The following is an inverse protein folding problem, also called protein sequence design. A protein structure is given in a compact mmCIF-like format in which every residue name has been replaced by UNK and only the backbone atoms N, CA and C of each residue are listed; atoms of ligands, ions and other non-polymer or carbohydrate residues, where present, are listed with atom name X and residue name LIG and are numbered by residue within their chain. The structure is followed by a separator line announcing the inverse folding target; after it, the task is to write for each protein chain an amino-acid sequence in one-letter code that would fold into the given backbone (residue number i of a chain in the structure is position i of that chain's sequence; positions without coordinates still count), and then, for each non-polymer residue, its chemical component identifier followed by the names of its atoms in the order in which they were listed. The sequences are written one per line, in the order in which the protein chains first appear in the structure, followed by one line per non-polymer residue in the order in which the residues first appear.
data_IF_680761022841
#
_entry.id   IF_680761022841
#
_cell.length_a   1.000
_cell.length_b   1.000
_cell.length_c   1.000
_cell.angle_alpha   90.00
_cell.angle_beta   90.00
_cell.angle_gamma   90.00
#
_symmetry.space_group_name_H-M   'P 1'
#
loop_
_entity.id
_entity.type
_entity.pdbx_description
1 polymer ?
#
# COMPACT_ATOMS: atom_id res chain seq x y z
N UNK A 1 12.24 -18.09 17.87
CA UNK A 1 11.70 -17.93 16.00
C UNK A 1 12.79 -17.91 15.38
N UNK A 2 13.04 -18.54 14.04
CA UNK A 2 14.28 -18.45 13.19
C UNK A 2 13.62 -17.66 11.93
N UNK A 3 12.96 -16.54 11.44
CA UNK A 3 12.46 -15.90 10.41
C UNK A 3 13.36 -15.26 10.21
N UNK A 4 13.35 -15.40 8.67
CA UNK A 4 14.47 -13.70 8.47
C UNK A 4 13.87 -13.10 7.95
N UNK A 5 14.59 -11.36 8.72
CA UNK A 5 13.96 -10.02 8.59
C UNK A 5 14.51 -9.34 7.59
N UNK A 6 13.56 -8.49 6.87
CA UNK A 6 14.46 -7.96 6.24
C UNK A 6 14.00 -6.06 6.36
N UNK A 7 14.93 -5.34 7.10
CA UNK A 7 14.71 -4.08 7.28
C UNK A 7 14.12 -3.08 5.66
N UNK A 8 13.14 -2.45 5.53
CA UNK A 8 13.23 -1.20 5.30
C UNK A 8 13.16 0.22 5.98
N UNK A 9 13.63 0.66 5.09
CA UNK A 9 14.06 2.17 5.31
C UNK A 9 12.46 3.40 5.36
N UNK A 10 11.87 3.07 4.34
CA UNK A 10 10.09 3.50 4.49
C UNK A 10 9.66 2.92 3.63
N UNK A 11 8.11 3.35 3.19
CA UNK A 11 7.04 2.88 2.57
C UNK A 11 6.99 1.20 3.30
N UNK A 12 5.76 1.47 4.00
CA UNK A 12 4.98 0.34 4.77
C UNK A 12 4.02 -0.56 3.34
N UNK A 13 4.00 0.44 2.31
CA UNK A 13 2.39 -0.05 1.51
C UNK A 13 2.90 -0.88 0.53
N UNK A 14 4.13 -0.35 -0.01
CA UNK A 14 4.82 -1.60 -0.89
C UNK A 14 4.97 -3.47 -0.79
N UNK A 15 5.99 -3.23 0.25
CA UNK A 15 5.69 -4.65 1.15
C UNK A 15 4.76 -5.50 1.59
N UNK A 16 3.89 -4.63 1.66
CA UNK A 16 2.06 -4.91 2.42
C UNK A 16 1.58 -5.75 1.36
N UNK A 17 1.64 -4.71 0.56
CA UNK A 17 0.99 -5.46 -1.07
C UNK A 17 1.73 -6.71 -1.38
N UNK A 18 3.20 -6.70 -1.24
CA UNK A 18 3.96 -8.07 -1.27
C UNK A 18 3.97 -9.39 -1.06
N UNK A 19 3.28 -9.21 0.29
CA UNK A 19 3.21 -10.37 0.88
C UNK A 19 1.62 -11.19 0.31
N UNK A 20 1.43 -10.73 -0.51
CA UNK A 20 0.27 -11.39 -1.32
C UNK A 20 0.62 -11.62 -2.86
N UNK A 21 2.05 -11.48 -2.98
CA UNK A 21 2.58 -11.58 -4.34
C UNK A 21 3.31 -13.03 -4.06
N UNK A 22 3.17 -14.03 -4.88
CA UNK A 22 3.85 -15.44 -4.59
C UNK A 22 5.61 -15.05 -4.73
N UNK A 23 5.61 -14.70 -5.69
CA UNK A 23 7.10 -14.41 -6.47
C UNK A 23 7.89 -13.13 -5.68
N UNK A 24 7.25 -12.70 -4.54
CA UNK A 24 7.83 -11.31 -3.60
C UNK A 24 9.10 -11.94 -2.98
N UNK A 25 8.52 -12.63 -2.06
CA UNK A 25 9.54 -13.48 -1.01
C UNK A 25 9.30 -12.96 0.08
N UNK A 26 8.45 -11.72 0.20
CA UNK A 26 7.93 -11.21 1.82
C UNK A 26 6.33 -11.97 2.03
N UNK A 27 6.69 -12.95 3.27
CA UNK A 27 5.36 -13.29 3.49
C UNK A 27 4.85 -12.66 4.72
N UNK A 28 5.47 -11.70 5.25
CA UNK A 28 4.67 -10.95 6.26
C UNK A 28 4.99 -9.27 6.54
N UNK A 29 4.39 -8.28 7.01
CA UNK A 29 5.01 -6.79 7.61
C UNK A 29 3.97 -6.93 8.72
N UNK A 30 5.20 -6.56 9.74
CA UNK A 30 4.89 -6.18 10.78
C UNK A 30 5.43 -4.72 11.46
N UNK A 31 4.67 -3.97 12.14
CA UNK A 31 5.48 -2.67 12.66
C UNK A 31 4.33 -2.05 12.69
N UNK A 32 5.02 -0.50 13.50
CA UNK A 32 4.59 0.58 13.24
C UNK A 32 4.40 1.85 11.93
N UNK A 33 3.64 1.65 11.38
CA UNK A 33 3.62 2.77 10.36
C UNK A 33 2.39 3.73 10.31
N UNK A 34 2.18 4.45 9.26
CA UNK A 34 1.60 5.48 9.38
C UNK A 34 0.05 5.00 9.33
N UNK A 35 -0.60 5.59 9.61
CA UNK A 35 -2.57 5.22 9.80
C UNK A 35 -2.99 5.52 8.18
N UNK A 36 -2.90 6.65 7.36
CA UNK A 36 -3.24 6.89 6.19
C UNK A 36 -2.85 5.25 4.89
N UNK A 37 -1.39 5.26 5.17
CA UNK A 37 -0.61 4.14 4.21
C UNK A 37 -1.21 2.74 4.89
N UNK A 38 -1.31 2.68 5.92
CA UNK A 38 -2.75 1.11 6.64
C UNK A 38 -3.77 1.28 5.79
N UNK A 39 -4.21 2.08 5.63
CA UNK A 39 -5.58 2.00 5.18
C UNK A 39 -5.37 1.66 3.59
N UNK A 40 -4.61 2.32 2.89
CA UNK A 40 -3.62 2.21 1.53
C UNK A 40 -3.51 0.85 1.24
N UNK A 41 -2.69 -0.08 2.43
CA UNK A 41 -2.80 -1.25 2.48
C UNK A 41 -3.83 -2.11 2.25
N UNK A 42 -4.56 -2.14 3.53
CA UNK A 42 -5.70 -2.81 3.42
C UNK A 42 -6.35 -3.01 2.27
N UNK A 43 -6.74 -1.34 1.92
CA UNK A 43 -6.99 -1.59 0.37
C UNK A 43 -6.80 -2.33 -0.65
N UNK A 44 -5.52 -1.99 -1.24
CA UNK A 44 -5.00 -3.21 -1.67
C UNK A 44 -5.07 -4.78 -1.44
N UNK A 45 -4.64 -5.23 -0.18
CA UNK A 45 -4.96 -6.33 0.34
C UNK A 45 -6.35 -6.86 0.25
N UNK A 46 -7.03 -5.99 0.15
CA UNK A 46 -8.54 -6.46 -0.06
C UNK A 46 -8.52 -6.68 -1.26
N UNK A 47 -8.61 -6.28 -2.20
CA UNK A 47 -8.36 -6.61 -3.76
C UNK A 47 -7.89 -7.43 -4.28
N UNK A 48 -6.56 -8.26 -3.08
CA UNK A 48 -5.66 -9.27 -3.45
C UNK A 48 -6.10 -10.81 -2.96
N UNK A 49 -7.41 -10.59 -2.01
CA UNK A 49 -7.76 -11.55 -0.53
C UNK A 49 -6.63 -11.94 0.55
N UNK A 50 -5.61 -10.94 0.76
CA UNK A 50 -4.98 -10.89 1.11
C UNK A 50 -5.54 -10.83 3.29
N UNK A 51 -5.10 -10.25 3.95
CA UNK A 51 -5.30 -10.04 5.35
C UNK A 51 -4.75 -8.76 5.89
N UNK A 52 -5.27 -7.75 6.79
CA UNK A 52 -4.64 -6.98 7.53
C UNK A 52 -5.25 -6.60 8.88
N UNK A 53 -4.38 -6.65 9.88
CA UNK A 53 -5.04 -6.10 11.09
C UNK A 53 -4.18 -4.78 11.74
N UNK A 54 -4.67 -4.34 12.39
CA UNK A 54 -4.52 -2.83 13.23
C UNK A 54 -4.37 -2.40 14.54
N UNK A 55 -3.85 -1.26 14.82
CA UNK A 55 -4.53 -0.42 15.69
C UNK A 55 -3.86 0.41 15.84
N UNK A 56 -4.52 1.91 15.86
CA UNK A 56 -4.21 3.74 15.79
C UNK A 56 -3.08 3.38 17.24
N UNK A 57 -1.56 3.70 16.67
CA UNK A 57 -0.66 4.19 17.66
C UNK A 57 -0.45 5.55 18.30
N UNK A 58 -0.90 6.17 19.38
CA UNK A 58 -1.04 7.46 19.56
C UNK A 58 0.46 7.87 20.08
N UNK A 59 0.64 9.19 19.63
CA UNK A 59 1.83 9.61 20.06
C UNK A 59 1.80 10.35 21.66
N UNK A 60 0.59 10.53 21.96
CA UNK A 60 0.27 11.65 22.66
C UNK A 60 -1.74 11.84 22.90
N UNK A 61 -2.48 12.45 24.57
CA UNK A 61 -2.96 12.48 24.48
C UNK A 61 -3.94 13.39 23.31
N UNK A 62 -3.37 14.08 22.96
CA UNK A 62 -3.90 15.37 21.92
C UNK A 62 -4.71 14.67 20.75
N UNK A 63 -4.17 13.91 20.12
CA UNK A 63 -3.92 12.72 19.00
C UNK A 63 -5.39 11.79 19.58
N UNK A 64 -4.67 11.16 20.62
CA UNK A 64 -6.08 10.46 21.18
C UNK A 64 -7.50 11.55 20.97
N UNK A 65 -7.82 12.22 21.54
CA UNK A 65 -8.90 12.82 21.98
C UNK A 65 -9.42 13.65 20.24
N UNK A 66 -8.42 14.35 19.62
CA UNK A 66 -8.77 14.27 18.27
C UNK A 66 -9.57 12.68 17.10
N UNK A 67 -8.90 12.20 17.85
CA UNK A 67 -9.38 10.67 17.20
C UNK A 67 -11.26 10.14 17.76
N UNK A 68 -11.20 10.59 18.95
CA UNK A 68 -12.50 10.95 19.38
C UNK A 68 -13.44 11.29 19.03
N UNK A 69 -12.99 13.13 18.97
CA UNK A 69 -13.60 14.00 18.24
C UNK A 69 -13.83 13.66 16.35
N UNK A 70 -13.06 12.81 16.18
CA UNK A 70 -13.66 12.52 14.75
C UNK A 70 -14.62 11.30 14.52
N UNK A 71 -15.39 10.82 15.38
CA UNK A 71 -16.35 9.86 15.55
C UNK A 71 -15.79 8.34 16.37
N UNK A 72 -14.38 8.21 16.90
CA UNK A 72 -13.81 6.99 17.17
C UNK A 72 -14.34 6.54 18.49
N UNK A 73 -14.92 5.98 19.06
CA UNK A 73 -15.97 5.52 20.32
C UNK A 73 -14.59 5.03 20.99
N UNK A 74 -14.25 3.73 20.44
CA UNK A 74 -13.08 3.05 21.40
C UNK A 74 -11.36 3.88 20.31
N UNK A 75 -10.54 4.29 20.83
CA UNK A 75 -9.18 4.61 20.12
C UNK A 75 -8.47 3.29 20.37
N UNK A 76 -8.53 2.67 20.93
CA UNK A 76 -7.75 1.40 21.95
C UNK A 76 -7.89 -0.30 20.85
N UNK A 77 -9.05 0.36 20.05
CA UNK A 77 -9.86 -0.55 19.61
C UNK A 77 -8.73 -1.71 18.34
N UNK A 78 -9.19 -3.03 18.32
CA UNK A 78 -8.39 -3.78 17.19
C UNK A 78 -9.18 -3.65 15.69
N UNK A 79 -8.11 -3.34 14.85
CA UNK A 79 -9.67 -2.82 13.52
C UNK A 79 -8.44 -3.74 12.65
N UNK A 80 -9.71 -4.83 12.30
CA UNK A 80 -9.78 -5.47 11.03
C UNK A 80 -9.86 -4.61 9.68
N UNK A 81 -9.30 -5.51 8.90
CA UNK A 81 -9.22 -4.84 7.43
C UNK A 81 -10.41 -4.53 6.88
N UNK A 82 -11.57 -5.09 7.21
CA UNK A 82 -13.27 -5.00 6.90
C UNK A 82 -13.53 -3.57 8.04
N UNK A 83 -12.87 -3.21 8.92
CA UNK A 83 -13.24 -1.85 9.66
C UNK A 83 -12.54 -0.57 8.70
N UNK A 84 -11.76 -0.83 8.27
CA UNK A 84 -10.92 -0.08 6.77
C UNK A 84 -11.02 0.47 5.93
N UNK A 85 -12.16 -0.77 5.06
CA UNK A 85 -12.01 -0.48 4.06
C UNK A 85 -13.66 -1.92 3.88
N UNK A 86 -14.42 -0.69 2.68
CA UNK A 86 -15.81 -1.10 2.53
C UNK A 86 -16.19 -1.11 1.72
N UNK A 87 -16.68 -1.94 0.57
CA UNK A 87 -17.78 -1.67 -0.44
C UNK A 87 -16.77 -2.37 -1.43
N UNK A 88 -16.67 -1.81 -2.75
CA UNK A 88 -16.34 -1.68 -3.84
C UNK A 88 -14.60 -1.03 -3.46
N UNK A 89 -13.57 -1.31 -4.42
CA UNK A 89 -12.23 -0.46 -4.45
C UNK A 89 -11.56 -0.93 -5.18
N UNK A 90 -10.91 0.22 -5.86
CA UNK A 90 -9.88 0.07 -6.88
C UNK A 90 -8.89 0.65 -6.40
N UNK A 91 -8.05 -0.43 -6.53
CA UNK A 91 -6.09 0.52 -6.17
C UNK A 91 -5.43 0.66 -7.25
N UNK A 92 -5.02 1.54 -7.35
CA UNK A 92 -3.90 2.37 -8.42
C UNK A 92 -2.10 2.42 -7.52
N UNK A 93 -1.04 1.82 -8.41
CA UNK A 93 0.00 2.90 -7.63
C UNK A 93 1.04 2.14 -9.11
N UNK A 94 1.64 3.63 -9.10
CA UNK A 94 2.79 3.65 -10.04
C UNK A 94 3.97 3.93 -9.66
N UNK A 95 4.95 3.08 -10.08
CA UNK A 95 6.58 3.24 -9.75
C UNK A 95 6.87 4.33 -9.82
N UNK A 96 7.30 5.23 -8.87
CA UNK A 96 8.52 6.68 -9.02
C UNK A 96 9.71 6.08 -8.68
N UNK A 97 10.16 5.33 -8.11
CA UNK A 97 11.65 4.75 -8.01
C UNK A 97 11.18 3.26 -8.10
N UNK A 98 12.47 2.61 -8.67
CA UNK A 98 12.78 1.13 -8.48
C UNK A 98 12.34 0.77 -6.88
N UNK A 99 11.49 -0.19 -7.14
CA UNK A 99 10.88 -1.07 -5.73
C UNK A 99 10.77 -2.57 -6.10
N UNK A 100 10.85 -3.09 -5.05
CA UNK A 100 10.33 -4.73 -5.11
C UNK A 100 9.06 -4.70 -5.89
N UNK A 101 8.05 -3.57 -6.12
CA UNK A 101 6.48 -3.87 -6.56
C UNK A 101 6.75 -3.64 -7.75
N UNK A 102 6.85 -2.64 -8.13
CA UNK A 102 6.86 -1.77 -9.38
C UNK A 102 7.93 -1.37 -9.78
N UNK A 103 8.65 -1.02 -10.90
CA UNK A 103 9.42 -0.36 -11.70
C UNK A 103 9.38 0.88 -11.65
N UNK A 104 10.43 1.85 -11.15
CA UNK A 104 10.40 3.14 -11.11
C UNK A 104 10.67 3.71 -12.77
N UNK A 105 10.02 5.22 -12.84
CA UNK A 105 10.18 5.38 -14.40
C UNK A 105 11.29 5.84 -14.84
N UNK A 106 11.53 5.15 -16.00
CA UNK A 106 13.37 5.28 -16.77
C UNK A 106 12.87 5.96 -18.20
N UNK A 107 13.62 6.99 -18.62
CA UNK A 107 14.06 7.26 -19.96
C UNK A 107 14.64 6.68 -20.60
N UNK A 108 14.32 6.41 -21.85
CA UNK A 108 15.25 5.87 -22.43
C UNK A 108 14.79 6.85 -24.29
N UNK A 109 16.01 7.63 -24.42
CA UNK A 109 15.95 8.47 -25.44
C UNK A 109 14.54 9.44 -25.10
N UNK A 110 13.98 9.75 -25.84
CA UNK A 110 12.67 11.37 -26.14
C UNK A 110 11.17 9.84 -25.50
N UNK A 111 11.41 9.24 -24.97
CA UNK A 111 10.33 8.17 -24.21
C UNK A 111 10.73 8.46 -22.43
N UNK A 112 9.45 8.31 -21.63
CA UNK A 112 9.21 7.47 -20.46
C UNK A 112 8.46 6.39 -20.66
N UNK A 113 9.20 5.45 -19.80
CA UNK A 113 8.76 4.01 -19.32
C UNK A 113 8.54 3.99 -17.44
N UNK A 114 7.40 3.47 -17.60
CA UNK A 114 6.35 3.97 -16.59
C UNK A 114 5.50 2.08 -16.10
N UNK A 115 5.96 2.20 -14.88
CA UNK A 115 4.94 0.52 -14.55
C UNK A 115 3.84 0.72 -13.44
N UNK A 116 2.31 0.45 -13.89
CA UNK A 116 1.21 0.96 -13.02
C UNK A 116 0.79 -0.64 -12.89
N UNK A 117 0.51 -0.78 -11.12
CA UNK A 117 -0.33 -2.00 -10.83
C UNK A 117 -1.73 -1.28 -10.70
N UNK A 118 -2.38 -1.92 -11.20
CA UNK A 118 -3.92 -1.65 -11.12
C UNK A 118 -4.87 -2.77 -10.42
N UNK A 119 -6.29 -2.47 -9.48
CA UNK A 119 -6.69 -3.90 -9.06
C UNK A 119 -8.37 -3.39 -8.62
N UNK A 120 -8.69 -4.48 -8.69
CA UNK A 120 -10.47 -3.99 -8.66
C UNK A 120 -10.96 -5.12 -7.78
N UNK A 121 -11.01 -4.48 -6.34
CA UNK A 121 -11.89 -5.74 -5.42
C UNK A 121 -13.06 -6.82 -5.88
N UNK A 122 -13.99 -6.05 -7.07
CA UNK A 122 -15.24 -6.61 -7.44
C UNK A 122 -15.26 -7.91 -8.33
N UNK A 123 -14.04 -7.61 -9.37
CA UNK A 123 -13.44 -8.63 -10.15
C UNK A 123 -12.78 -9.30 -10.16
N UNK A 124 -11.69 -9.54 -8.40
CA UNK A 124 -10.64 -10.14 -8.30
C UNK A 124 -9.11 -9.66 -9.60
N UNK A 125 -9.48 -8.44 -10.70
CA UNK A 125 -8.55 -8.57 -11.46
C UNK A 125 -7.18 -7.67 -10.93
N UNK A 126 -6.28 -8.07 -11.45
CA UNK A 126 -4.86 -7.56 -11.10
C UNK A 126 -4.20 -7.17 -12.56
N UNK A 127 -3.83 -6.11 -13.07
CA UNK A 127 -3.70 -5.56 -13.87
C UNK A 127 -2.61 -4.88 -13.84
N UNK A 128 -1.53 -5.58 -14.74
CA UNK A 128 0.26 -4.82 -14.97
C UNK A 128 0.07 -4.05 -15.82
N UNK A 129 0.65 -2.54 -16.37
CA UNK A 129 0.56 -1.80 -16.62
C UNK A 129 1.71 -0.96 -17.63
N UNK A 130 2.47 -1.69 -18.61
CA UNK A 130 3.60 -0.95 -18.60
C UNK A 130 3.28 0.31 -19.77
N UNK A 131 3.80 1.53 -19.28
CA UNK A 131 3.38 2.37 -20.44
C UNK A 131 4.61 3.43 -20.70
N UNK A 132 4.50 3.50 -22.07
CA UNK A 132 5.02 4.82 -22.72
C UNK A 132 4.65 6.04 -22.98
N UNK A 133 5.00 6.91 -22.47
CA UNK A 133 4.65 8.11 -23.80
C UNK A 133 5.93 9.13 -24.01
N UNK A 134 5.45 10.22 -24.82
CA UNK A 134 6.66 10.98 -25.20
C UNK A 134 7.15 12.33 -23.81
N UNK A 135 8.30 11.97 -23.65
CA UNK A 135 9.06 12.88 -22.80
C UNK A 135 9.05 14.11 -22.59
N UNK A 136 9.59 14.81 -23.59
CA UNK A 136 8.69 16.68 -24.60
C UNK A 136 7.75 16.83 -23.82
N UNK A 137 6.46 16.13 -23.23
CA UNK A 137 5.45 16.62 -22.76
C UNK A 137 5.60 16.27 -21.31
N UNK A 138 6.54 16.48 -20.70
CA UNK A 138 6.80 16.20 -18.52
C UNK A 138 8.06 16.34 -18.60
N UNK A 139 8.98 16.52 -19.32
CA UNK A 139 10.23 17.17 -18.42
C UNK A 139 10.34 18.67 -19.61
N UNK A 140 10.06 19.31 -18.54
CA UNK A 140 10.38 20.91 -18.89
C UNK A 140 12.22 20.67 -19.28
#
# INVERSE_FOLDING_TARGET
AGARVHLISDGDVAPAIATCLPDSGIDMVCGTGGAPEGVLSAAALHCLGGCFEGRLAFRNDGERQRAIAMGMEDPDRHLAMSDLVRGEVIFVATGVTGGSLLKGVRRIGDRLHLQTLAMRSSTGTVRWVDTTVRADRYII
#
